data_IF_764493464116
#
_entry.id   IF_764493464116
#
_cell.length_a   1.000
_cell.length_b   1.000
_cell.length_c   1.000
_cell.angle_alpha   90.00
_cell.angle_beta   90.00
_cell.angle_gamma   90.00
#
_symmetry.space_group_name_H-M   'P 1'
#
loop_
_entity.id
_entity.type
_entity.pdbx_description
1 polymer ?
#
# COMPACT_ATOMS: atom_id res chain seq x y z
N UNK A 1 -34.32 20.44 47.68
CA UNK A 1 -35.04 20.22 46.26
C UNK A 1 -34.58 20.64 45.21
N UNK A 2 -33.50 21.87 44.69
CA UNK A 2 -33.06 22.47 43.53
C UNK A 2 -31.54 21.20 43.39
N UNK A 3 -30.83 20.10 44.00
CA UNK A 3 -29.55 19.38 43.62
C UNK A 3 -30.37 18.15 42.67
N UNK A 4 -31.31 17.80 43.29
CA UNK A 4 -31.84 16.17 42.53
C UNK A 4 -32.83 17.03 41.16
N UNK A 5 -32.83 18.20 40.80
CA UNK A 5 -33.44 18.41 39.66
C UNK A 5 -32.04 18.97 38.61
N UNK A 6 -30.92 18.97 39.10
CA UNK A 6 -29.46 19.56 38.38
C UNK A 6 -29.35 17.58 37.95
N UNK A 7 -29.49 16.86 39.07
CA UNK A 7 -28.57 15.35 38.55
C UNK A 7 -29.26 15.23 37.18
N UNK A 8 -30.64 15.08 37.17
CA UNK A 8 -31.13 14.34 35.70
C UNK A 8 -30.80 15.09 34.55
N UNK A 9 -30.85 16.35 34.22
CA UNK A 9 -30.35 16.54 33.18
C UNK A 9 -28.23 16.46 32.76
N UNK A 10 -27.61 16.30 33.94
CA UNK A 10 -26.41 15.70 34.17
C UNK A 10 -26.63 14.68 33.51
N UNK A 11 -27.04 13.32 34.21
CA UNK A 11 -26.66 11.86 34.18
C UNK A 11 -27.54 11.55 32.38
N UNK A 12 -28.50 12.63 31.93
CA UNK A 12 -28.83 13.09 30.61
C UNK A 12 -27.42 12.88 29.63
N UNK A 13 -26.78 14.51 29.58
CA UNK A 13 -25.75 14.63 29.07
C UNK A 13 -24.55 13.22 29.45
N UNK A 14 -24.42 12.45 30.31
CA UNK A 14 -23.43 11.63 30.59
C UNK A 14 -23.92 10.51 29.62
N UNK A 15 -25.15 10.47 29.72
CA UNK A 15 -25.80 9.16 28.72
C UNK A 15 -25.85 9.29 27.18
N UNK A 16 -25.92 10.51 26.84
CA UNK A 16 -25.87 10.87 25.44
C UNK A 16 -24.55 11.37 24.58
N UNK A 17 -23.43 10.98 25.70
CA UNK A 17 -22.00 10.65 25.41
C UNK A 17 -21.63 9.26 25.32
N UNK A 18 -22.61 8.14 25.17
CA UNK A 18 -22.87 6.82 25.27
C UNK A 18 -22.91 6.88 23.79
N UNK A 19 -21.93 6.32 22.63
CA UNK A 19 -22.07 5.88 21.80
C UNK A 19 -23.25 4.74 21.40
N UNK A 20 -24.21 5.50 20.79
CA UNK A 20 -25.12 4.17 20.52
C UNK A 20 -24.86 2.80 19.78
N UNK A 21 -24.95 2.34 20.11
CA UNK A 21 -24.20 1.16 19.07
C UNK A 21 -25.54 0.73 17.77
N UNK A 22 -25.44 1.21 16.96
CA UNK A 22 -26.58 0.99 16.09
C UNK A 22 -26.74 2.24 15.33
N UNK A 23 -26.28 3.52 15.76
CA UNK A 23 -27.04 4.83 14.86
C UNK A 23 -25.62 5.38 13.81
N UNK A 24 -24.47 4.17 13.43
CA UNK A 24 -23.74 3.99 12.71
C UNK A 24 -24.15 4.30 10.62
N UNK A 25 -23.48 4.44 9.96
CA UNK A 25 -24.01 4.19 8.36
C UNK A 25 -24.62 2.61 8.22
N UNK A 26 -25.31 2.69 7.24
CA UNK A 26 -25.87 1.22 7.01
C UNK A 26 -24.85 0.02 7.14
N UNK A 27 -25.13 -1.56 8.18
CA UNK A 27 -23.78 -1.76 8.14
C UNK A 27 -23.23 -2.58 6.57
N UNK A 28 -23.94 -3.20 5.62
CA UNK A 28 -23.99 -3.16 4.35
C UNK A 28 -22.93 -1.71 4.04
N UNK A 29 -22.87 -0.43 4.01
CA UNK A 29 -22.03 0.49 3.27
C UNK A 29 -20.78 0.35 4.35
N UNK A 30 -21.24 0.42 5.32
CA UNK A 30 -19.92 0.62 6.41
C UNK A 30 -19.08 -1.11 5.67
N UNK A 31 -19.21 -2.00 5.46
CA UNK A 31 -18.84 -3.30 5.23
C UNK A 31 -18.19 -2.84 3.66
N UNK A 32 -19.04 -2.49 2.87
CA UNK A 32 -18.11 -2.14 1.38
C UNK A 32 -16.90 -1.31 1.41
N UNK A 33 -17.26 -0.47 2.34
CA UNK A 33 -16.03 0.97 2.53
C UNK A 33 -15.08 0.35 3.06
N UNK A 34 -15.39 -0.96 3.69
CA UNK A 34 -14.29 -1.95 4.59
C UNK A 34 -13.49 -2.95 3.76
N UNK A 35 -14.45 -3.31 3.39
CA UNK A 35 -13.94 -4.20 2.07
C UNK A 35 -13.24 -3.44 0.99
N UNK A 36 -13.46 -2.52 0.28
CA UNK A 36 -12.90 -1.42 -0.10
C UNK A 36 -11.66 -0.91 -0.14
N UNK A 37 -11.31 -0.76 1.60
CA UNK A 37 -10.13 -0.30 2.03
C UNK A 37 -9.37 -1.36 1.50
N UNK A 38 -9.72 -2.41 2.29
CA UNK A 38 -8.70 -4.37 2.67
C UNK A 38 -8.04 -4.36 0.84
N UNK A 39 -8.74 -3.89 -0.14
CA UNK A 39 -8.48 -3.84 -1.41
C UNK A 39 -7.08 -3.37 -1.73
N UNK A 40 -7.87 -1.93 -1.33
CA UNK A 40 -6.23 -1.04 -1.68
C UNK A 40 -5.11 -1.13 -0.92
N UNK A 41 -5.68 -1.21 0.13
CA UNK A 41 -4.54 -1.89 0.76
C UNK A 41 -3.77 -3.37 0.48
N UNK A 42 -4.14 -4.13 -0.08
CA UNK A 42 -3.68 -5.33 -0.73
C UNK A 42 -2.81 -5.01 -1.97
N UNK A 43 -3.44 -3.72 -2.75
CA UNK A 43 -3.24 -4.01 -3.93
C UNK A 43 -1.90 -2.90 -4.34
N UNK A 44 -1.73 -2.19 -3.33
CA UNK A 44 -0.43 -1.38 -2.74
C UNK A 44 0.78 -2.12 -2.24
N UNK A 45 0.80 -3.30 -1.43
CA UNK A 45 1.09 -4.26 -0.74
C UNK A 45 1.24 -5.45 -2.35
N UNK A 46 0.63 -5.40 -3.12
CA UNK A 46 0.72 -5.80 -4.49
C UNK A 46 1.79 -5.23 -5.42
N UNK A 47 2.45 -4.05 -4.65
CA UNK A 47 2.78 -3.20 -5.81
C UNK A 47 2.44 -2.63 -7.05
N UNK A 48 1.06 -2.60 -7.17
CA UNK A 48 0.34 -2.45 -8.17
C UNK A 48 0.09 -0.84 -7.81
N UNK A 49 -0.37 0.12 -9.07
CA UNK A 49 -0.47 1.24 -9.55
C UNK A 49 -1.53 1.62 -8.92
N UNK A 50 -2.22 2.23 -8.25
CA UNK A 50 -3.87 2.86 -8.37
C UNK A 50 -4.59 2.50 -9.59
N UNK A 51 -4.24 2.94 -10.14
CA UNK A 51 -5.39 2.76 -11.91
C UNK A 51 -5.62 1.41 -12.08
N UNK A 52 -4.53 0.52 -11.75
CA UNK A 52 -4.62 -1.19 -12.08
C UNK A 52 -5.38 -1.34 -10.93
N UNK A 53 -5.50 -1.14 -10.02
CA UNK A 53 -6.32 -1.16 -8.76
C UNK A 53 -7.83 -1.59 -9.31
N UNK A 54 -8.01 -0.06 -9.86
CA UNK A 54 -9.85 0.26 -10.00
C UNK A 54 -10.19 -0.46 -11.36
N UNK A 55 -9.35 -1.18 -12.34
CA UNK A 55 -9.53 -1.96 -13.16
C UNK A 55 -10.05 -3.23 -12.70
N UNK A 56 -9.04 -3.92 -12.06
CA UNK A 56 -9.59 -5.26 -11.50
C UNK A 56 -9.80 -4.94 -10.22
N UNK A 57 -10.77 -3.82 -9.81
CA UNK A 57 -12.15 -4.22 -8.62
C UNK A 57 -13.02 -2.98 -9.16
N UNK A 58 -13.51 -3.07 -10.46
CA UNK A 58 -14.71 -2.25 -10.69
C UNK A 58 -16.28 -1.94 -9.90
N UNK A 59 -16.15 -3.13 -8.43
CA UNK A 59 -17.34 -3.04 -7.89
C UNK A 59 -16.75 -2.49 -6.47
N UNK A 60 -15.47 -2.02 -6.54
CA UNK A 60 -14.88 -1.65 -5.53
C UNK A 60 -15.42 0.34 -5.06
N UNK A 61 -15.92 0.63 -3.78
CA UNK A 61 -15.69 2.07 -4.09
C UNK A 61 -14.26 2.73 -3.93
N UNK A 62 -13.88 3.31 -5.59
CA UNK A 62 -12.96 3.73 -5.82
C UNK A 62 -12.84 4.73 -4.50
N UNK A 63 -13.12 6.19 -3.71
CA UNK A 63 -12.53 6.61 -2.86
C UNK A 63 -12.03 5.55 -1.77
N UNK A 64 -12.65 4.03 -1.10
CA UNK A 64 -12.58 3.71 -0.12
C UNK A 64 -11.10 2.51 -0.38
N UNK A 65 -11.06 2.56 -1.47
CA UNK A 65 -9.60 1.81 -2.32
C UNK A 65 -8.47 2.61 -2.57
N UNK A 66 -8.98 4.06 -2.98
CA UNK A 66 -7.06 4.76 -2.51
C UNK A 66 -7.17 5.29 -1.18
N UNK A 67 -7.67 5.20 -0.26
CA UNK A 67 -7.68 5.48 1.28
C UNK A 67 -6.96 4.25 1.93
N UNK A 68 -7.45 3.28 1.29
CA UNK A 68 -6.80 2.11 2.26
C UNK A 68 -5.14 1.68 0.91
N UNK A 69 -5.12 2.25 0.06
CA UNK A 69 -3.60 2.25 -0.49
C UNK A 69 -2.65 3.18 -0.17
N UNK A 70 -3.53 4.40 -0.02
CA UNK A 70 -2.36 5.27 0.48
C UNK A 70 -1.69 4.86 2.34
N UNK A 71 -2.68 4.65 2.75
CA UNK A 71 -2.38 4.18 4.15
C UNK A 71 -1.62 2.86 4.31
N UNK A 72 -1.78 2.35 3.38
CA UNK A 72 -0.47 0.76 3.15
C UNK A 72 0.80 1.35 2.74
N UNK A 73 0.85 2.47 1.58
CA UNK A 73 1.88 3.25 1.04
C UNK A 73 2.63 3.88 2.13
N UNK A 74 1.90 4.80 3.18
CA UNK A 74 2.52 4.92 4.19
C UNK A 74 3.11 4.22 4.84
N UNK A 75 2.07 3.29 5.58
CA UNK A 75 2.67 2.17 6.48
C UNK A 75 3.67 1.34 6.11
N UNK A 76 3.99 1.05 4.62
CA UNK A 76 5.22 0.63 4.09
C UNK A 76 6.37 1.14 4.13
N UNK A 77 6.47 2.78 3.52
CA UNK A 77 7.91 3.66 3.86
C UNK A 77 7.89 3.93 5.42
N UNK A 78 7.09 3.85 6.52
CA UNK A 78 7.21 3.85 7.94
C UNK A 78 8.05 2.74 8.31
N UNK A 79 7.29 1.69 7.94
CA UNK A 79 8.13 0.54 8.49
C UNK A 79 9.23 -0.39 7.44
N UNK A 80 9.36 -0.14 6.13
CA UNK A 80 9.88 -0.63 5.43
C UNK A 80 9.83 -1.34 5.39
N UNK A 81 8.88 -1.46 4.94
CA UNK A 81 8.06 -3.01 4.20
C UNK A 81 8.38 -3.21 2.83
N UNK A 82 8.76 -4.17 2.44
CA UNK A 82 8.53 -4.71 0.88
C UNK A 82 7.42 -5.50 0.57
N UNK A 83 7.08 -4.75 -0.41
CA UNK A 83 5.58 -5.82 -1.13
C UNK A 83 6.31 -6.60 -1.66
N UNK A 84 5.04 -7.67 -2.18
CA UNK A 84 5.28 -8.82 -2.52
C UNK A 84 4.28 -8.53 -4.34
N UNK A 85 5.29 -8.02 -5.23
CA UNK A 85 4.43 -8.01 -6.63
C UNK A 85 3.73 -9.59 -7.39
N UNK A 86 2.99 -9.55 -7.78
CA UNK A 86 2.03 -10.20 -8.45
C UNK A 86 2.98 -11.14 -9.42
N UNK A 87 2.64 -12.36 -9.64
CA UNK A 87 3.52 -12.79 -10.94
C UNK A 87 3.49 -11.87 -12.12
N UNK A 88 1.96 -11.49 -12.56
CA UNK A 88 1.75 -10.60 -13.77
C UNK A 88 2.32 -9.27 -13.59
N UNK A 89 2.78 -8.80 -12.35
CA UNK A 89 3.36 -7.29 -11.95
C UNK A 89 4.87 -7.62 -12.45
N UNK A 90 5.50 -8.82 -12.20
CA UNK A 90 6.82 -8.88 -12.07
C UNK A 90 7.19 -9.50 -13.59
N UNK A 91 6.57 -9.91 -14.47
CA UNK A 91 6.22 -10.22 -15.51
C UNK A 91 6.71 -8.62 -16.65
N UNK A 92 5.42 -8.26 -16.55
CA UNK A 92 5.36 -7.29 -16.80
C UNK A 92 6.25 -5.37 -16.56
N UNK A 93 7.25 -5.91 -15.15
CA UNK A 93 8.14 -4.93 -15.03
C UNK A 93 9.42 -5.52 -16.15
N UNK A 94 9.87 -6.76 -15.64
CA UNK A 94 11.07 -7.19 -16.70
C UNK A 94 10.96 -6.49 -18.33
N UNK A 95 9.53 -7.21 -19.09
CA UNK A 95 9.18 -6.05 -20.25
C UNK A 95 9.65 -5.57 -20.58
N UNK A 96 9.92 -4.23 -19.41
CA UNK A 96 9.70 -2.82 -19.84
C UNK A 96 10.98 -2.74 -19.16
N UNK A 97 12.32 -3.48 -18.56
CA UNK A 97 13.50 -2.99 -18.80
C UNK A 97 14.47 -3.09 -20.26
N UNK A 98 14.74 -1.81 -20.46
CA UNK A 98 15.32 -1.64 -22.01
C UNK A 98 16.96 -2.58 -21.72
N UNK A 99 16.97 -3.35 -22.69
CA UNK A 99 18.15 -4.59 -23.19
C UNK A 99 19.50 -2.97 -22.72
N UNK A 100 19.98 -3.20 -21.42
CA UNK A 100 21.21 -2.15 -21.03
C UNK A 100 22.44 -3.38 -21.62
N UNK A 101 22.87 -2.84 -22.76
CA UNK A 101 24.22 -3.24 -23.74
C UNK A 101 24.81 -3.88 -22.68
N UNK A 102 24.91 -5.31 -22.49
CA UNK A 102 26.36 -6.08 -22.17
C UNK A 102 27.56 -6.07 -23.48
N UNK A 103 28.02 -4.64 -23.32
CA UNK A 103 29.35 -4.56 -23.82
C UNK A 103 30.15 -4.75 -22.84
N UNK A 104 30.33 -5.88 -22.83
CA UNK A 104 31.62 -6.97 -22.27
C UNK A 104 32.34 -7.16 -23.52
N UNK A 105 33.79 -5.99 -23.48
CA UNK A 105 34.82 -6.27 -23.91
C UNK A 105 35.57 -7.72 -24.61
N UNK A 106 34.95 -8.77 -25.63
CA UNK A 106 36.04 -9.95 -25.08
C UNK A 106 37.39 -9.58 -25.32
N UNK A 107 38.07 -10.99 -24.41
CA UNK A 107 39.35 -10.86 -24.52
C UNK A 107 40.46 -11.43 -25.56
N UNK A 108 41.30 -10.15 -25.97
CA UNK A 108 42.86 -10.57 -27.06
C UNK A 108 43.47 -9.29 -26.85
N UNK A 109 44.70 -9.15 -27.17
CA UNK A 109 45.80 -10.53 -27.06
C UNK A 109 47.07 -10.21 -26.59
N UNK A 110 47.63 -10.96 -25.78
CA UNK A 110 49.08 -10.83 -25.48
C UNK A 110 49.81 -10.38 -26.63
N UNK A 111 50.93 -9.67 -27.13
CA UNK A 111 52.28 -9.69 -26.95
C UNK A 111 53.27 -10.17 -26.07
N UNK A 112 54.35 -11.38 -25.95
CA UNK A 112 55.53 -11.70 -25.38
C UNK A 112 56.58 -10.64 -26.01
N UNK A 113 58.03 -10.92 -25.91
CA UNK A 113 58.32 -10.31 -24.16
C UNK A 113 59.17 -9.37 -24.39
N UNK A 114 59.81 -8.70 -23.43
CA UNK A 114 60.96 -7.67 -23.19
C UNK A 114 61.76 -8.35 -21.93
N UNK A 115 62.94 -8.27 -22.27
CA UNK A 115 63.82 -8.36 -20.89
C UNK A 115 63.90 -7.55 -19.66
N UNK A 116 64.36 -7.98 -18.67
CA UNK A 116 65.53 -6.94 -17.71
C UNK A 116 65.71 -7.74 -16.63
N UNK A 117 66.72 -8.22 -16.43
CA UNK A 117 67.14 -8.71 -15.42
C UNK A 117 68.17 -7.84 -14.62
N UNK A 118 67.86 -6.79 -13.47
CA UNK A 118 69.16 -6.44 -12.93
C UNK A 118 68.29 -5.77 -11.67
N UNK A 119 68.36 -6.60 -10.23
CA UNK A 119 69.53 -6.23 -9.31
C UNK A 119 68.53 -7.10 -8.30
#
# INVERSE_FOLDING_TARGET
MTLRLLLIPALALLLAACDIPGLGPDPRIAQREAEARAIGGACRYAQRGIEECYQLNPKALKTAVFDGWREMDQYMRDNKLEGQPTPEAREAAEAQKPAAAEKKPAPAAKPAPADKKTS
#
